data_IF_212978224828
#
_entry.id   IF_212978224828
#
_cell.length_a   1.000
_cell.length_b   1.000
_cell.length_c   1.000
_cell.angle_alpha   90.00
_cell.angle_beta   90.00
_cell.angle_gamma   90.00
#
_symmetry.space_group_name_H-M   'P 1'
#
loop_
_entity.id
_entity.type
_entity.pdbx_description
1 polymer ?
#
# COMPACT_ATOMS: atom_id res chain seq x y z
N UNK A 1 13.43 15.72 -0.27
CA UNK A 1 12.87 15.96 -0.29
C UNK A 1 12.30 16.62 1.22
N UNK A 2 13.50 16.96 2.31
CA UNK A 2 13.23 17.47 3.20
C UNK A 2 12.56 19.17 3.01
N UNK A 3 13.02 19.79 1.79
CA UNK A 3 12.35 20.91 1.53
C UNK A 3 11.27 21.14 1.25
N UNK A 4 10.35 19.75 0.68
CA UNK A 4 9.06 19.64 0.77
C UNK A 4 8.23 19.17 1.53
N UNK A 5 8.55 18.56 2.65
CA UNK A 5 8.16 18.20 3.59
C UNK A 5 8.59 18.22 4.99
N UNK A 6 7.58 19.41 5.65
CA UNK A 6 8.21 19.82 6.78
C UNK A 6 8.45 19.17 8.00
N UNK A 7 7.86 18.05 8.19
CA UNK A 7 7.74 16.39 9.13
C UNK A 7 9.03 15.61 8.83
N UNK A 8 9.48 15.26 7.77
CA UNK A 8 10.86 15.15 7.39
C UNK A 8 11.86 15.92 7.60
N UNK A 9 12.03 17.25 6.98
CA UNK A 9 12.37 18.10 7.65
C UNK A 9 12.92 17.85 9.45
N UNK A 10 12.30 18.02 10.52
CA UNK A 10 12.62 18.16 11.54
C UNK A 10 12.61 17.01 11.91
N UNK A 11 12.09 15.63 11.74
CA UNK A 11 12.55 14.18 11.86
C UNK A 11 14.35 14.00 11.48
N UNK A 12 15.07 15.02 10.21
CA UNK A 12 16.14 15.12 10.52
C UNK A 12 17.14 15.78 11.04
N UNK A 13 16.39 16.97 11.66
CA UNK A 13 17.10 17.89 12.67
C UNK A 13 17.15 17.33 13.62
N UNK A 14 15.96 16.46 14.37
CA UNK A 14 15.84 15.50 15.53
C UNK A 14 17.51 14.71 15.59
N UNK A 15 17.97 14.51 14.34
CA UNK A 15 19.18 13.41 14.52
C UNK A 15 20.31 14.18 14.36
N UNK A 16 20.22 15.47 14.63
CA UNK A 16 21.62 16.06 14.08
C UNK A 16 22.21 15.87 12.38
N UNK A 17 21.24 15.58 11.55
CA UNK A 17 21.32 15.56 9.89
C UNK A 17 21.06 16.90 9.27
N UNK A 18 21.96 17.72 8.93
CA UNK A 18 21.62 18.75 8.26
C UNK A 18 20.68 18.86 6.77
N UNK A 19 19.33 18.78 6.82
CA UNK A 19 18.52 18.69 6.34
C UNK A 19 18.72 19.06 4.46
N UNK A 20 19.30 20.04 4.75
CA UNK A 20 19.92 20.99 3.80
C UNK A 20 20.48 20.37 2.52
N UNK A 21 21.67 19.46 2.97
CA UNK A 21 23.00 19.08 2.87
C UNK A 21 22.66 17.68 3.54
N UNK A 22 21.95 16.38 3.61
CA UNK A 22 21.68 15.28 4.43
C UNK A 22 22.69 14.37 3.99
N UNK A 23 23.60 14.13 4.30
CA UNK A 23 25.27 13.20 4.04
C UNK A 23 24.82 12.20 5.32
N UNK A 24 25.73 11.06 5.07
CA UNK A 24 25.98 10.31 5.99
C UNK A 24 27.59 10.21 6.39
N UNK A 25 28.02 10.73 7.10
CA UNK A 25 29.84 10.71 7.68
C UNK A 25 29.78 9.10 7.72
N UNK A 26 28.93 8.48 8.65
CA UNK A 26 29.09 6.94 9.15
C UNK A 26 28.32 6.23 9.07
N UNK A 27 28.42 4.80 8.90
CA UNK A 27 27.90 3.55 8.08
C UNK A 27 27.08 3.07 9.30
N UNK A 28 26.84 3.75 10.53
CA UNK A 28 25.67 3.80 11.26
C UNK A 28 24.45 4.59 10.98
N UNK A 29 25.13 5.85 10.59
CA UNK A 29 24.26 6.67 10.42
C UNK A 29 23.28 6.04 9.11
N UNK A 30 24.33 6.36 7.74
CA UNK A 30 23.79 5.54 6.63
C UNK A 30 22.56 4.20 6.91
N UNK A 31 23.04 3.40 7.47
CA UNK A 31 21.88 2.07 8.06
C UNK A 31 20.80 2.38 8.80
N UNK A 32 21.14 3.08 9.83
CA UNK A 32 19.89 3.55 11.12
C UNK A 32 18.45 4.43 10.23
N UNK A 33 19.18 5.50 9.10
CA UNK A 33 18.49 6.41 8.86
C UNK A 33 18.36 6.45 7.32
N UNK A 34 19.32 6.67 6.44
CA UNK A 34 19.09 6.45 4.89
C UNK A 34 18.27 5.39 4.62
N UNK A 35 19.26 4.15 4.75
CA UNK A 35 19.32 2.84 4.05
C UNK A 35 17.32 2.35 4.71
N UNK A 36 17.21 2.83 5.84
CA UNK A 36 15.79 2.40 7.01
C UNK A 36 14.64 2.87 5.81
N UNK A 37 15.01 4.57 5.68
CA UNK A 37 13.85 4.88 5.72
C UNK A 37 14.19 5.28 4.05
N UNK A 38 14.70 4.45 3.28
CA UNK A 38 15.03 5.42 2.09
C UNK A 38 13.36 5.17 0.89
N UNK A 39 13.04 4.11 1.49
CA UNK A 39 11.73 3.62 0.49
C UNK A 39 10.90 4.97 0.67
N UNK A 40 10.14 4.93 2.02
CA UNK A 40 9.27 5.49 2.51
C UNK A 40 9.77 7.25 2.06
N UNK A 41 10.77 8.15 2.26
CA UNK A 41 11.05 9.05 1.74
C UNK A 41 11.44 9.23 0.23
N UNK A 42 11.40 8.13 -0.74
CA UNK A 42 11.04 8.44 -2.34
C UNK A 42 9.68 8.11 -2.21
N UNK A 43 8.94 7.19 -1.80
CA UNK A 43 7.29 7.33 -2.09
C UNK A 43 6.81 8.26 -1.70
N UNK A 44 6.72 9.13 -0.67
CA UNK A 44 6.51 10.50 -0.40
C UNK A 44 7.03 11.54 -1.22
N UNK A 45 8.45 11.69 -1.61
CA UNK A 45 8.38 12.41 -2.67
C UNK A 45 7.83 12.48 -3.72
N UNK A 46 7.46 11.14 -4.38
CA UNK A 46 6.86 11.06 -5.44
C UNK A 46 4.95 11.13 -5.56
N UNK A 47 4.48 10.71 -4.36
CA UNK A 47 3.27 10.69 -4.25
C UNK A 47 2.83 11.80 -3.44
N UNK A 48 3.20 12.32 -2.44
CA UNK A 48 2.98 13.29 -1.28
C UNK A 48 2.09 14.53 -1.75
N UNK A 49 2.76 15.15 -3.24
CA UNK A 49 2.24 15.82 -3.85
C UNK A 49 1.36 15.31 -5.19
N UNK A 50 0.76 16.05 -6.03
CA UNK A 50 0.31 15.81 -7.57
C UNK A 50 1.16 14.84 -8.07
N UNK A 51 1.24 13.66 -7.91
CA UNK A 51 2.42 12.79 -8.15
C UNK A 51 1.84 12.18 -9.98
N UNK A 52 3.25 12.06 -10.21
CA UNK A 52 3.38 11.38 -11.83
C UNK A 52 2.88 10.37 -11.71
N UNK A 53 1.65 9.96 -12.82
CA UNK A 53 1.05 8.85 -13.29
C UNK A 53 1.67 8.02 -13.47
N UNK A 54 3.02 7.83 -13.66
CA UNK A 54 3.97 6.76 -13.81
C UNK A 54 4.86 7.20 -13.34
N UNK A 55 5.51 7.06 -12.06
CA UNK A 55 6.50 7.05 -11.28
C UNK A 55 7.88 5.74 -12.09
N UNK A 56 9.23 6.42 -12.28
CA UNK A 56 10.62 5.33 -12.47
C UNK A 56 10.27 4.63 -11.34
N UNK A 57 9.78 3.83 -10.46
CA UNK A 57 10.36 3.21 -9.50
C UNK A 57 10.18 1.85 -9.05
N UNK A 58 8.85 1.23 -9.94
CA UNK A 58 8.60 0.04 -10.29
C UNK A 58 9.42 -0.98 -11.74
N UNK A 59 10.47 -0.73 -11.23
CA UNK A 59 11.39 -1.73 -12.83
C UNK A 59 12.39 -2.74 -12.03
N UNK A 60 12.93 -3.07 -12.96
CA UNK A 60 13.98 -4.29 -12.85
C UNK A 60 13.77 -5.55 -11.94
N UNK A 61 14.80 -6.16 -12.51
CA UNK A 61 14.50 -7.86 -12.07
C UNK A 61 13.99 -8.09 -10.60
N UNK A 62 14.98 -7.37 -9.47
CA UNK A 62 15.09 -7.39 -8.30
C UNK A 62 13.67 -6.67 -7.83
N UNK A 63 13.56 -5.73 -8.37
CA UNK A 63 11.41 -5.15 -8.00
C UNK A 63 10.42 -6.39 -8.56
N UNK A 64 10.75 -6.33 -9.54
CA UNK A 64 10.03 -7.71 -10.19
C UNK A 64 9.74 -8.83 -9.28
N UNK A 65 10.70 -9.35 -9.05
CA UNK A 65 10.91 -10.72 -8.39
C UNK A 65 9.99 -10.76 -6.71
N UNK A 66 10.59 -9.07 -6.14
CA UNK A 66 10.52 -9.20 -4.68
C UNK A 66 8.87 -9.02 -4.59
N UNK A 67 7.88 -8.01 -5.64
CA UNK A 67 6.48 -7.77 -5.53
C UNK A 67 5.86 -8.83 -5.92
N UNK A 68 5.98 -9.92 -6.59
CA UNK A 68 5.73 -11.10 -6.69
C UNK A 68 5.21 -11.89 -5.48
N UNK A 69 5.81 -11.98 -4.51
CA UNK A 69 5.71 -12.81 -3.02
C UNK A 69 6.59 -13.70 -3.34
N UNK A 70 7.36 -14.57 -4.29
CA UNK A 70 7.76 -15.72 -4.32
C UNK A 70 6.51 -16.68 -5.30
N UNK A 71 6.12 -16.06 -5.99
CA UNK A 71 4.72 -16.75 -6.74
C UNK A 71 5.31 -16.54 -8.35
N UNK A 72 6.10 -17.43 -8.73
CA UNK A 72 6.79 -17.95 -10.25
C UNK A 72 5.01 -17.04 -11.56
N UNK A 73 3.99 -17.74 -11.25
CA UNK A 73 3.17 -17.22 -12.14
C UNK A 73 2.85 -15.77 -12.28
N UNK A 74 3.05 -15.29 -11.29
CA UNK A 74 3.06 -13.65 -11.54
C UNK A 74 4.31 -12.90 -12.45
N UNK A 75 5.12 -13.08 -11.76
CA UNK A 75 6.55 -12.93 -11.90
C UNK A 75 6.54 -13.52 -13.90
N UNK A 76 5.85 -14.72 -14.30
CA UNK A 76 6.10 -15.05 -15.57
C UNK A 76 4.98 -13.91 -16.69
N UNK A 77 4.21 -13.87 -15.92
CA UNK A 77 2.82 -13.16 -16.06
C UNK A 77 3.97 -11.84 -16.92
N UNK A 78 4.07 -11.03 -15.43
CA UNK A 78 5.10 -9.50 -15.60
C UNK A 78 6.05 -9.66 -16.99
N UNK A 79 6.32 -11.00 -17.24
CA UNK A 79 8.02 -10.86 -18.17
C UNK A 79 7.40 -11.26 -19.39
N UNK A 80 6.14 -11.93 -19.58
CA UNK A 80 5.27 -11.92 -20.80
C UNK A 80 4.93 -10.73 -21.01
N UNK A 81 4.25 -10.13 -20.50
CA UNK A 81 4.04 -8.65 -20.86
C UNK A 81 4.79 -7.63 -21.87
N UNK A 82 6.17 -7.66 -20.57
CA UNK A 82 7.50 -7.08 -21.24
C UNK A 82 7.74 -7.00 -22.22
N UNK A 83 7.73 -8.57 -22.59
CA UNK A 83 8.23 -9.10 -24.49
C UNK A 83 7.33 -9.06 -25.28
N UNK A 84 6.11 -9.08 -24.99
CA UNK A 84 4.76 -8.84 -25.74
C UNK A 84 4.80 -7.37 -26.14
N UNK A 85 5.25 -6.18 -25.03
CA UNK A 85 5.39 -4.30 -25.62
C UNK A 85 6.30 -4.56 -26.29
N UNK A 86 7.75 -5.28 -25.78
CA UNK A 86 9.04 -5.42 -26.60
C UNK A 86 8.95 -5.19 -28.68
N UNK A 87 8.15 -6.38 -28.11
CA UNK A 87 8.60 -6.82 -29.82
C UNK A 87 7.25 -5.82 -30.63
N UNK A 88 6.33 -4.89 -30.59
CA UNK A 88 5.68 -3.96 -30.69
C UNK A 88 6.74 -2.88 -31.24
N UNK A 89 7.80 -2.67 -30.68
CA UNK A 89 8.67 -1.76 -30.97
C UNK A 89 9.70 -1.71 -30.93
N UNK A 90 10.38 -1.29 -32.35
CA UNK A 90 11.43 -1.70 -32.91
C UNK A 90 12.79 -1.28 -32.26
N UNK A 91 12.75 -0.52 -31.70
CA UNK A 91 13.73 0.55 -30.15
C UNK A 91 13.86 -0.37 -29.13
N UNK A 92 13.05 -0.76 -28.61
CA UNK A 92 13.13 -2.18 -27.77
C UNK A 92 13.84 -3.14 -27.75
N UNK A 93 14.51 -3.68 -28.60
CA UNK A 93 15.33 -5.05 -29.23
C UNK A 93 16.43 -5.08 -27.77
N UNK A 94 16.68 -3.82 -27.14
CA UNK A 94 18.17 -4.31 -26.38
C UNK A 94 17.76 -4.31 -24.95
N UNK A 95 16.68 -3.66 -25.00
CA UNK A 95 16.27 -3.09 -23.27
C UNK A 95 14.68 -2.20 -23.26
N UNK A 96 13.94 -3.17 -22.26
CA UNK A 96 12.90 -2.47 -22.23
C UNK A 96 12.46 -1.15 -21.32
N UNK A 97 12.21 0.08 -21.82
CA UNK A 97 12.28 1.74 -20.74
C UNK A 97 12.17 1.53 -19.40
N UNK A 98 12.22 1.90 -18.62
CA UNK A 98 11.94 1.77 -16.82
C UNK A 98 10.36 1.85 -17.39
N UNK A 99 10.06 3.45 -17.72
CA UNK A 99 8.47 3.76 -17.80
C UNK A 99 7.54 2.71 -18.35
N UNK A 100 7.97 2.06 -19.33
CA UNK A 100 7.53 0.99 -19.79
C UNK A 100 6.63 0.16 -18.78
N UNK A 101 8.32 -0.47 -17.82
CA UNK A 101 8.34 -1.91 -17.34
C UNK A 101 7.44 -1.28 -16.08
N UNK A 102 7.33 0.60 -15.41
CA UNK A 102 6.61 0.83 -14.59
C UNK A 102 5.33 0.67 -14.80
N UNK A 103 4.57 0.99 -16.01
CA UNK A 103 3.32 1.13 -16.26
C UNK A 103 3.12 -0.28 -16.60
N UNK A 104 3.40 -1.30 -16.86
CA UNK A 104 3.11 -2.78 -16.94
C UNK A 104 2.73 -3.40 -15.59
N UNK A 105 3.37 -3.15 -14.75
CA UNK A 105 3.57 -3.26 -13.56
C UNK A 105 2.24 -2.48 -12.95
N UNK A 106 1.99 -1.18 -12.57
CA UNK A 106 0.72 -0.87 -12.75
C UNK A 106 -0.46 -1.52 -13.01
N UNK A 107 -0.49 -1.46 -14.03
CA UNK A 107 -1.44 -2.02 -14.71
C UNK A 107 -1.80 -3.37 -14.23
N UNK A 108 -0.92 -3.82 -14.33
CA UNK A 108 -0.95 -5.45 -13.52
C UNK A 108 -1.08 -5.61 -12.60
N UNK A 109 -0.89 -4.52 -11.18
CA UNK A 109 -1.86 -4.29 -9.92
C UNK A 109 -2.82 -4.56 -10.19
N UNK A 110 -3.23 -3.30 -10.81
CA UNK A 110 -4.84 -3.42 -11.04
C UNK A 110 -5.79 -4.20 -11.46
N UNK A 111 -5.34 -4.92 -12.76
CA UNK A 111 -5.84 -6.05 -12.90
C UNK A 111 -6.13 -7.07 -11.99
N UNK A 112 -5.46 -7.34 -11.11
CA UNK A 112 -5.26 -8.21 -10.36
C UNK A 112 -6.11 -7.62 -8.90
N UNK A 113 -6.21 -6.36 -8.52
CA UNK A 113 -7.03 -5.76 -7.63
C UNK A 113 -8.40 -6.04 -8.22
N UNK A 114 -8.79 -6.16 -9.79
CA UNK A 114 -9.94 -5.95 -10.55
C UNK A 114 -10.73 -7.39 -10.23
N UNK A 115 -9.50 -8.37 -10.41
CA UNK A 115 -9.75 -9.96 -10.25
C UNK A 115 -10.79 -10.32 -8.79
N UNK A 116 -9.67 -10.03 -7.69
CA UNK A 116 -10.07 -9.51 -6.34
C UNK A 116 -11.43 -9.22 -6.22
N UNK A 117 -11.91 -7.85 -7.11
CA UNK A 117 -12.80 -7.68 -6.85
C UNK A 117 -14.22 -8.00 -7.03
N UNK A 118 -14.01 -8.74 -8.34
CA UNK A 118 -14.94 -9.43 -9.25
C UNK A 118 -15.65 -11.06 -9.04
N UNK A 119 -14.47 -11.52 -7.68
CA UNK A 119 -14.26 -12.92 -7.20
C UNK A 119 -15.56 -13.42 -6.90
N UNK A 120 -16.32 -14.35 -7.54
CA UNK A 120 -17.39 -15.06 -6.43
C UNK A 120 -17.40 -14.84 -5.18
N UNK A 121 -16.49 -14.78 -4.02
CA UNK A 121 -16.13 -15.49 -2.80
C UNK A 121 -15.76 -13.81 -2.27
N UNK A 122 -16.27 -12.48 -3.39
CA UNK A 122 -15.45 -11.20 -2.63
C UNK A 122 -16.22 -10.53 -2.31
N UNK A 123 -17.47 -10.76 -1.78
CA UNK A 123 -18.90 -10.00 -1.45
C UNK A 123 -19.67 -10.76 -0.53
N UNK A 124 -19.50 -10.11 1.24
CA UNK A 124 -20.35 -10.88 2.10
C UNK A 124 -21.21 -10.06 2.69
N UNK A 125 -22.53 -10.22 3.73
CA UNK A 125 -23.12 -9.24 3.85
C UNK A 125 -23.01 -9.03 5.13
N UNK A 126 -22.17 -7.86 5.88
CA UNK A 126 -22.00 -7.17 7.23
C UNK A 126 -23.15 -6.22 7.59
N UNK A 127 -23.77 -6.83 8.91
CA UNK A 127 -24.67 -6.06 9.34
C UNK A 127 -26.46 -5.42 8.64
N UNK A 128 -25.92 -6.16 7.68
CA UNK A 128 -26.96 -6.33 6.58
C UNK A 128 -26.57 -5.12 5.51
N UNK A 129 -25.42 -5.08 4.93
CA UNK A 129 -24.76 -4.43 3.92
C UNK A 129 -23.70 -5.03 3.10
N UNK A 130 -23.51 -4.56 2.32
CA UNK A 130 -22.98 -5.63 1.25
C UNK A 130 -21.20 -4.87 1.71
N UNK A 131 -20.29 -5.75 1.71
CA UNK A 131 -19.22 -5.82 2.35
C UNK A 131 -18.11 -6.52 1.26
N UNK A 132 -17.24 -5.83 0.40
CA UNK A 132 -16.55 -6.52 -0.57
C UNK A 132 -14.78 -6.73 -0.28
N UNK A 133 -14.27 -7.64 -0.26
CA UNK A 133 -12.83 -8.12 0.01
C UNK A 133 -11.94 -6.78 -0.58
N UNK A 134 -12.18 -6.46 -2.03
CA UNK A 134 -11.04 -5.49 -2.55
C UNK A 134 -11.54 -3.94 -2.16
N UNK A 135 -12.73 -3.66 -2.30
CA UNK A 135 -12.95 -2.00 -2.04
C UNK A 135 -13.35 -2.05 -0.50
N UNK A 136 -13.73 -2.65 0.21
CA UNK A 136 -14.20 -2.95 1.68
C UNK A 136 -13.42 -3.05 2.76
N UNK A 137 -12.05 -3.91 2.21
CA UNK A 137 -10.79 -4.81 3.35
C UNK A 137 -9.54 -4.39 3.00
N UNK A 138 -9.42 -4.33 1.53
CA UNK A 138 -8.15 -4.09 1.01
C UNK A 138 -7.76 -2.68 0.50
N UNK A 139 -8.84 -2.03 0.01
CA UNK A 139 -8.64 -1.10 -0.14
C UNK A 139 -8.81 -0.59 1.32
N UNK A 140 -9.59 -0.42 2.39
CA UNK A 140 -9.13 0.40 3.53
C UNK A 140 -7.60 0.51 4.36
N UNK A 141 -7.15 -1.39 4.25
CA UNK A 141 -6.12 -1.42 4.61
C UNK A 141 -4.80 -0.11 3.60
N UNK A 142 -4.94 -0.74 2.56
CA UNK A 142 -3.87 0.07 1.43
C UNK A 142 -3.85 1.49 1.59
N UNK A 143 -5.52 1.67 1.37
CA UNK A 143 -5.11 3.16 1.30
C UNK A 143 -5.05 3.81 3.13
N UNK A 144 -5.37 3.28 4.16
CA UNK A 144 -4.77 3.45 5.51
C UNK A 144 -2.86 3.74 5.75
N UNK A 145 -2.70 2.46 4.88
CA UNK A 145 -1.32 2.51 4.98
C UNK A 145 -0.34 3.67 3.96
N UNK A 146 -1.11 3.66 2.79
CA UNK A 146 -0.49 5.39 1.89
C UNK A 146 -0.61 6.34 2.48
N UNK A 147 -1.84 6.76 3.52
CA UNK A 147 -1.87 7.95 4.54
C UNK A 147 -0.84 7.89 5.37
N UNK A 148 -0.46 6.98 6.39
CA UNK A 148 0.29 6.84 7.39
C UNK A 148 1.78 6.78 6.53
N UNK A 149 2.14 6.46 5.60
CA UNK A 149 3.28 6.25 4.74
C UNK A 149 3.86 7.31 4.19
N UNK A 150 2.54 8.00 3.51
CA UNK A 150 2.91 9.03 2.08
C UNK A 150 2.25 10.68 2.47
N UNK A 151 1.25 10.34 3.25
CA UNK A 151 0.36 11.91 2.98
C UNK A 151 0.25 12.13 4.56
N UNK A 152 0.66 12.23 5.88
CA UNK A 152 0.92 12.27 7.29
C UNK A 152 1.85 12.48 6.88
N UNK A 153 2.33 13.23 8.41
CA UNK A 153 3.65 13.73 9.16
C UNK A 153 4.50 12.71 9.28
N UNK A 154 5.42 12.91 8.80
CA UNK A 154 6.66 11.74 8.73
C UNK A 154 6.75 11.36 10.12
N UNK A 155 6.77 10.01 10.40
CA UNK A 155 6.71 8.91 11.58
C UNK A 155 7.90 8.11 11.20
N UNK A 156 8.85 7.55 12.56
CA UNK A 156 10.10 6.95 12.63
C UNK A 156 8.80 5.52 12.53
N UNK A 157 8.19 5.41 13.00
CA UNK A 157 6.84 4.21 12.66
C UNK A 157 5.52 4.34 11.34
N UNK A 158 5.98 3.98 10.76
CA UNK A 158 4.81 3.51 9.93
C UNK A 158 4.39 2.29 9.32
N UNK A 159 2.83 1.71 10.15
CA UNK A 159 2.21 0.45 9.58
C UNK A 159 2.29 0.35 8.58
N UNK A 160 3.14 -0.73 8.29
CA UNK A 160 2.66 -1.40 6.97
C UNK A 160 2.42 -2.94 6.80
N UNK A 161 1.90 -3.43 7.81
CA UNK A 161 1.34 -4.85 8.28
C UNK A 161 0.36 -4.39 8.96
N UNK A 162 -0.43 -5.52 9.06
CA UNK A 162 -1.43 -5.70 10.45
C UNK A 162 -1.89 -7.25 11.41
N UNK A 163 -2.06 -7.00 12.22
CA UNK A 163 -2.65 -8.33 12.89
C UNK A 163 -4.39 -8.65 12.61
N UNK A 164 -4.90 -9.57 12.57
CA UNK A 164 -6.29 -9.62 13.15
C UNK A 164 -6.44 -9.97 14.47
N UNK A 165 -7.07 -9.00 14.82
CA UNK A 165 -7.74 -9.13 16.55
C UNK A 165 -8.66 -9.97 16.97
N UNK A 166 -8.84 -9.63 18.01
CA UNK A 166 -9.94 -10.71 18.34
C UNK A 166 -11.42 -9.60 18.03
N UNK A 167 -11.32 -8.48 17.76
CA UNK A 167 -12.18 -7.46 17.85
C UNK A 167 -13.65 -7.66 16.25
N UNK A 168 -12.55 -8.20 15.04
CA UNK A 168 -12.95 -8.88 14.23
C UNK A 168 -14.18 -9.55 14.43
N UNK A 169 -15.22 -9.14 13.25
CA UNK A 169 -16.53 -10.18 13.06
C UNK A 169 -16.18 -11.29 12.48
N UNK A 170 -17.28 -12.54 12.93
CA UNK A 170 -16.69 -13.75 12.04
C UNK A 170 -17.10 -13.82 10.48
N UNK A 171 -17.77 -13.11 9.78
CA UNK A 171 -17.87 -12.72 8.77
C UNK A 171 -16.58 -12.25 8.09
N UNK A 172 -16.48 -11.07 8.19
CA UNK A 172 -14.71 -10.55 8.06
C UNK A 172 -13.85 -11.39 7.98
N UNK A 173 -13.55 -12.57 9.17
CA UNK A 173 -12.34 -13.07 9.26
C UNK A 173 -13.02 -14.05 8.27
N UNK A 174 -13.90 -14.41 7.63
CA UNK A 174 -14.27 -15.40 6.63
C UNK A 174 -13.46 -15.13 5.28
N UNK A 175 -13.99 -13.45 4.65
CA UNK A 175 -13.34 -12.78 3.89
C UNK A 175 -11.81 -12.52 4.01
N UNK A 176 -11.22 -12.26 5.27
CA UNK A 176 -9.69 -12.32 5.21
C UNK A 176 -9.37 -13.85 4.83
N UNK A 177 -9.63 -14.99 5.42
CA UNK A 177 -8.94 -16.40 4.97
C UNK A 177 -9.13 -16.47 3.16
N UNK A 178 -10.46 -16.20 2.93
CA UNK A 178 -10.52 -15.99 1.19
C UNK A 178 -9.41 -14.87 0.62
N UNK A 179 -9.04 -13.75 1.49
CA UNK A 179 -8.32 -13.02 0.80
C UNK A 179 -7.50 -13.13 0.82
N UNK A 180 -6.33 -14.18 2.11
CA UNK A 180 -4.99 -14.70 2.00
C UNK A 180 -5.48 -15.91 0.86
N UNK A 181 -6.46 -16.62 1.12
CA UNK A 181 -6.05 -18.01 -0.22
C UNK A 181 -5.85 -17.17 -1.53
N UNK A 182 -6.81 -16.33 -1.72
CA UNK A 182 -6.37 -15.46 -3.21
C UNK A 182 -5.14 -14.26 -3.43
N UNK A 183 -4.31 -14.73 -2.37
CA UNK A 183 -2.93 -13.74 -2.69
C UNK A 183 -3.30 -12.27 -2.68
N UNK A 184 -4.31 -11.74 -1.85
CA UNK A 184 -4.32 -10.44 -1.59
C UNK A 184 -3.62 -9.90 -0.58
N UNK A 185 -3.44 -10.74 0.35
CA UNK A 185 -2.51 -10.59 1.70
C UNK A 185 -1.60 -11.85 1.80
N UNK A 186 -0.45 -11.20 2.27
CA UNK A 186 1.00 -12.63 2.41
C UNK A 186 1.14 -12.77 4.50
N UNK A 187 0.25 -13.84 4.77
CA UNK A 187 1.49 -14.05 6.10
C UNK A 187 2.61 -14.22 6.21
N UNK A 188 3.03 -13.62 7.11
CA UNK A 188 4.69 -12.83 7.75
C UNK A 188 5.25 -13.96 8.88
N UNK A 189 4.35 -14.73 9.53
CA UNK A 189 5.09 -15.63 10.58
C UNK A 189 4.99 -16.98 9.83
N UNK A 190 6.08 -17.74 9.67
CA UNK A 190 6.08 -19.10 8.99
C UNK A 190 6.33 -20.18 9.97
N UNK A 191 6.49 -19.74 11.44
CA UNK A 191 7.01 -20.29 12.60
C UNK A 191 6.02 -20.90 13.05
N UNK A 192 4.51 -20.61 13.12
CA UNK A 192 3.47 -21.12 13.53
C UNK A 192 2.18 -21.59 12.27
N UNK A 193 2.32 -22.79 11.87
CA UNK A 193 1.23 -23.34 11.00
C UNK A 193 0.38 -22.42 11.33
N UNK A 194 -0.73 -22.13 10.17
CA UNK A 194 -2.06 -21.56 10.60
C UNK A 194 -3.11 -22.62 11.34
N UNK A 195 -2.69 -22.62 12.60
CA UNK A 195 -3.59 -22.98 13.58
C UNK A 195 -4.71 -23.54 13.80
N UNK A 196 -5.41 -24.06 14.27
CA UNK A 196 -6.45 -24.57 14.77
C UNK A 196 -7.46 -23.09 15.09
N UNK A 197 -7.10 -21.56 15.43
CA UNK A 197 -7.19 -20.70 15.55
C UNK A 197 -7.57 -19.73 14.39
N UNK A 198 -7.38 -20.07 13.20
CA UNK A 198 -7.44 -19.63 12.01
C UNK A 198 -6.44 -18.77 11.54
N UNK A 199 -6.72 -17.23 11.31
CA UNK A 199 -6.18 -15.80 10.91
C UNK A 199 -5.89 -15.17 12.22
N UNK A 200 -7.03 -15.13 12.97
CA UNK A 200 -6.83 -14.31 14.27
C UNK A 200 -5.47 -14.52 15.17
N UNK A 201 -5.30 -13.85 15.80
CA UNK A 201 -4.05 -13.39 16.15
C UNK A 201 -2.71 -13.43 15.05
N UNK A 202 -2.82 -13.32 13.84
CA UNK A 202 -1.58 -13.30 13.02
C UNK A 202 -1.57 -12.00 12.20
N UNK A 203 0.06 -12.02 11.89
CA UNK A 203 -0.01 -11.15 11.36
C UNK A 203 0.09 -10.81 9.76
N UNK A 204 -0.30 -9.87 9.01
CA UNK A 204 -0.18 -9.68 7.72
C UNK A 204 0.47 -8.86 7.27
N UNK A 205 0.97 -8.42 6.02
CA UNK A 205 0.66 -7.65 4.92
C UNK A 205 -0.10 -7.72 3.52
N UNK A 206 -0.44 -7.01 3.05
CA UNK A 206 -0.85 -6.39 1.91
C UNK A 206 0.01 -7.32 0.72
N UNK A 207 -0.03 -8.01 -0.28
CA UNK A 207 0.73 -8.93 -1.44
C UNK A 207 1.66 -7.73 -1.99
N UNK A 208 2.75 -7.88 -1.94
CA UNK A 208 3.90 -7.06 -2.89
C UNK A 208 3.28 -6.69 -4.22
N UNK A 209 2.21 -7.51 -4.91
CA UNK A 209 2.00 -6.73 -6.13
C UNK A 209 0.29 -6.22 -6.27
N UNK A 210 -0.26 -5.80 -4.92
CA UNK A 210 -0.82 -4.84 -4.76
C UNK A 210 -0.27 -3.51 -4.29
N UNK A 211 1.12 -3.27 -3.72
CA UNK A 211 1.37 -2.32 -3.31
C UNK A 211 1.84 -1.25 -4.51
N UNK A 212 1.93 -1.08 -5.90
CA UNK A 212 1.77 -0.21 -6.88
C UNK A 212 0.37 0.51 -6.66
N UNK A 213 -0.38 -0.68 -6.74
CA UNK A 213 -2.31 0.25 -7.03
C UNK A 213 -2.30 1.37 -5.37
N UNK A 214 -1.53 0.69 -4.69
CA UNK A 214 -1.70 1.55 -3.02
C UNK A 214 -0.63 2.74 -3.34
N UNK A 215 0.43 2.75 -3.66
CA UNK A 215 1.26 3.62 -3.73
C UNK A 215 2.06 3.69 -2.63
N UNK A 216 2.17 2.41 -1.82
CA UNK A 216 3.17 1.60 -1.01
C UNK A 216 4.20 1.03 -1.06
N UNK A 217 5.41 1.06 -0.31
CA UNK A 217 6.47 0.53 -0.81
C UNK A 217 6.32 -0.93 -0.20
N UNK A 218 6.60 -2.25 -0.65
CA UNK A 218 6.95 -3.26 -0.28
C UNK A 218 7.98 -3.73 0.83
N UNK A 219 7.97 -3.57 2.02
CA UNK A 219 8.21 -3.26 2.97
C UNK A 219 7.97 -3.66 4.25
N UNK A 220 8.28 -4.78 5.04
CA UNK A 220 7.90 -5.09 6.64
C UNK A 220 8.44 -4.17 7.70
N UNK A 221 7.35 -3.39 8.05
CA UNK A 221 7.96 -2.06 9.37
C UNK A 221 7.11 -2.76 10.69
N UNK A 222 6.49 -1.67 10.99
CA UNK A 222 5.39 -2.10 12.25
C UNK A 222 3.83 -2.68 11.74
N UNK A 223 3.22 -3.29 13.03
CA UNK A 223 2.18 -3.54 13.00
C UNK A 223 1.07 -3.03 13.60
N UNK A 224 0.06 -3.11 13.22
CA UNK A 224 -1.61 -2.19 13.63
C UNK A 224 -2.52 -3.35 13.58
N UNK A 225 -3.35 -3.32 14.85
CA UNK A 225 -4.77 -3.84 15.04
C UNK A 225 -5.51 -3.64 14.02
N UNK A 226 -5.98 -4.70 12.61
CA UNK A 226 -6.89 -4.67 11.69
C UNK A 226 -8.06 -3.49 12.58
N UNK A 227 -8.82 -3.93 13.31
CA UNK A 227 -9.95 -3.51 13.95
C UNK A 227 -10.03 -1.94 14.69
N UNK A 228 -8.36 -0.77 14.76
CA UNK A 228 -8.22 0.42 14.77
C UNK A 228 -7.62 0.87 12.99
N UNK A 229 -7.35 0.17 12.32
CA UNK A 229 -7.94 0.19 10.49
C UNK A 229 -8.69 0.87 10.15
N UNK A 230 -10.00 -0.45 10.54
CA UNK A 230 -11.14 -0.28 10.03
C UNK A 230 -11.73 0.89 10.88
N UNK A 231 -11.87 1.14 12.30
CA UNK A 231 -12.30 2.49 12.77
C UNK A 231 -12.07 3.74 12.25
N UNK A 232 -10.38 3.57 12.55
CA UNK A 232 -10.42 4.78 11.62
C UNK A 232 -11.18 5.27 10.19
N UNK A 233 -11.33 4.06 9.41
CA UNK A 233 -11.87 4.64 8.19
C UNK A 233 -13.51 5.16 8.52
N UNK A 234 -13.84 4.58 9.09
CA UNK A 234 -15.32 4.80 9.63
C UNK A 234 -15.69 6.57 10.10
N UNK A 235 -14.37 6.76 11.21
CA UNK A 235 -14.39 7.96 11.93
C UNK A 235 -13.96 9.16 10.43
N UNK A 236 -13.20 8.45 9.60
CA UNK A 236 -12.86 9.53 8.51
C UNK A 236 -14.18 9.89 7.04
N UNK A 237 -15.14 8.53 7.34
CA UNK A 237 -16.29 8.30 6.57
C UNK A 237 -17.01 9.89 6.87
N UNK A 238 -17.20 9.35 8.89
CA UNK A 238 -18.35 10.04 9.47
C UNK A 238 -18.19 12.10 9.33
N UNK A 239 -16.79 11.89 8.88
CA UNK A 239 -16.20 13.44 8.87
C UNK A 239 -16.79 14.06 7.60
N UNK A 240 -16.27 12.96 6.68
CA UNK A 240 -16.58 13.47 4.96
C UNK A 240 -18.49 13.79 5.01
N UNK A 241 -18.99 12.77 5.43
CA UNK A 241 -20.87 12.96 5.41
C UNK A 241 -20.80 14.34 6.44
N UNK A 242 -20.68 14.80 7.49
CA UNK A 242 -20.85 15.94 8.02
C UNK A 242 -20.43 17.16 7.51
N UNK A 243 -19.68 17.31 6.68
CA UNK A 243 -18.90 18.07 5.91
C UNK A 243 -19.57 18.90 4.58
N UNK A 244 -20.18 17.74 4.15
CA UNK A 244 -20.88 17.54 3.12
C UNK A 244 -22.40 18.21 3.55
N UNK A 245 -23.03 17.59 4.39
CA UNK A 245 -24.42 18.08 5.23
C UNK A 245 -24.53 19.27 5.87
N UNK A 246 -23.18 19.93 6.34
CA UNK A 246 -22.74 21.53 6.10
C UNK A 246 -22.85 22.44 5.23
N UNK A 247 -22.22 22.14 4.31
CA UNK A 247 -21.78 22.67 3.12
C UNK A 247 -23.84 22.39 2.10
N UNK A 248 -24.53 22.24 2.66
CA UNK A 248 -25.41 21.81 2.03
C UNK A 248 -26.85 22.89 2.61
N UNK A 249 -26.52 23.11 3.93
CA UNK A 249 -27.02 24.14 4.81
C UNK A 249 -27.10 25.42 4.67
N UNK A 250 -25.49 25.41 4.25
CA UNK A 250 -25.07 27.05 4.18
C UNK A 250 -25.63 27.80 2.73
N UNK A 251 -25.93 26.40 1.90
CA UNK A 251 -26.25 27.04 0.29
C UNK A 251 -27.80 27.39 0.66
N UNK A 252 -28.40 26.68 1.09
CA UNK A 252 -30.39 26.90 1.51
C UNK A 252 -30.20 28.24 2.32
N UNK A 253 -29.58 28.64 3.11
CA UNK A 253 -29.37 30.05 3.75
C UNK A 253 -29.49 30.94 2.86
N UNK A 254 -28.46 30.98 1.85
CA UNK A 254 -28.53 32.06 1.35
C UNK A 254 -29.19 32.28 0.04
N UNK A 255 -30.19 31.63 -0.31
CA UNK A 255 -31.31 31.76 -1.12
C UNK A 255 -32.58 31.85 -0.78
N UNK A 256 -32.68 33.17 0.27
CA UNK A 256 -33.87 33.80 0.57
C UNK A 256 -33.41 35.73 0.72
#
# INVERSE_FOLDING_TARGET
MAKIDPSFYDFLKDRNIDPENPYAYDDMTSKSIFLKYKADVVYRLIYRKRGRRIPHIHYGLPYLIDICDGNPRMLIGLVEEMMIRSEKDVLFRKSIPKNIQSSIVIDASKKQYNLLENHPDSTIVVSGNEFNMATDLISIIGNFMHDKIVQNDFSKTSPSTFIVDDCISLEIIKLIESALYLGAIIYLDPVEALSSKGVTGKRFRLSGFLTPKFKIPNRVYSEIKLSAIMSAHELNKRKSDSHITSDNRQIKINLK
#
